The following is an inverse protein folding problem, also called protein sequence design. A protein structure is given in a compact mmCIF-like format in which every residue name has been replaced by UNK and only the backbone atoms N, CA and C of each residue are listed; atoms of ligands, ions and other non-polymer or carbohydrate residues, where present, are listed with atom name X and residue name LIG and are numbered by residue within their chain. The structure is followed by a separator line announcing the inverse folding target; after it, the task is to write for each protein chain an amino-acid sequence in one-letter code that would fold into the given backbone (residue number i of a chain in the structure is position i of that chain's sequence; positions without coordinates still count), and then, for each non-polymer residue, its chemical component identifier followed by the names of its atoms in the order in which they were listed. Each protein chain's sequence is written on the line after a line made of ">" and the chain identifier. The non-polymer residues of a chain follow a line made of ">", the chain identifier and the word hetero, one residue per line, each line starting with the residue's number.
data_IF_430086245778
#
_entry.id   IF_430086245778
#
_cell.length_a   1.000
_cell.length_b   1.000
_cell.length_c   1.000
_cell.angle_alpha   90.00
_cell.angle_beta   90.00
_cell.angle_gamma   90.00
#
_symmetry.space_group_name_H-M   'P 1'
#
loop_
_entity.id
_entity.type
_entity.pdbx_description
1 polymer ?
#
# COMPACT_ATOMS: atom_id res chain seq x y z
N UNK A 1 21.34 4.19 -8.73
CA UNK A 1 20.41 4.46 -9.72
C UNK A 1 19.47 5.79 -9.19
N UNK A 2 19.85 6.94 -9.83
CA UNK A 2 18.81 7.96 -10.04
C UNK A 2 17.51 7.97 -10.11
N UNK A 3 16.51 7.34 -9.20
CA UNK A 3 15.44 7.06 -9.32
C UNK A 3 14.89 8.58 -9.66
N UNK A 4 13.52 8.73 -11.08
CA UNK A 4 13.61 9.96 -11.43
C UNK A 4 12.15 9.69 -10.15
N UNK A 5 11.97 10.57 -9.21
CA UNK A 5 11.33 10.94 -8.14
C UNK A 5 10.35 12.11 -8.94
N UNK A 6 10.35 11.93 -10.21
CA UNK A 6 9.16 12.72 -10.59
C UNK A 6 7.59 12.45 -11.21
N UNK A 7 8.17 11.23 -11.53
CA UNK A 7 6.85 10.37 -11.39
C UNK A 7 6.08 10.15 -10.39
N UNK A 8 6.69 9.91 -9.41
CA UNK A 8 6.06 9.45 -8.07
C UNK A 8 5.61 10.57 -7.38
N UNK A 9 6.01 11.79 -7.56
CA UNK A 9 5.91 13.33 -7.18
C UNK A 9 4.51 13.51 -7.98
N UNK A 10 4.73 13.61 -9.31
CA UNK A 10 3.28 13.70 -9.96
C UNK A 10 1.96 13.00 -9.52
N UNK A 11 2.29 11.88 -9.39
CA UNK A 11 1.24 10.68 -8.71
C UNK A 11 0.59 11.20 -7.58
N UNK A 12 1.44 11.40 -6.58
CA UNK A 12 1.06 12.38 -4.93
C UNK A 12 -0.13 13.56 -5.40
N UNK A 13 0.54 14.61 -6.55
CA UNK A 13 0.16 15.57 -6.89
C UNK A 13 -1.01 15.38 -7.28
N UNK A 14 -1.46 14.33 -8.37
CA UNK A 14 -2.43 14.10 -8.80
C UNK A 14 -3.47 13.41 -7.59
N UNK A 15 -2.94 12.42 -7.02
CA UNK A 15 -4.30 12.15 -6.13
C UNK A 15 -4.56 13.16 -5.01
N UNK A 16 -3.86 14.03 -4.65
CA UNK A 16 -4.38 15.45 -3.99
C UNK A 16 -4.99 15.83 -4.50
N UNK A 17 -4.96 16.12 -5.68
CA UNK A 17 -5.90 16.85 -7.21
C UNK A 17 -7.18 16.41 -6.78
N UNK A 18 -7.20 15.28 -6.82
CA UNK A 18 -8.63 14.15 -6.65
C UNK A 18 -8.92 14.36 -5.57
N UNK A 19 -8.62 14.38 -4.64
CA UNK A 19 -9.04 14.80 -2.94
C UNK A 19 -9.75 16.01 -2.98
N UNK A 20 -8.56 17.32 -3.52
CA UNK A 20 -9.33 18.19 -3.48
C UNK A 20 -10.27 18.56 -4.26
N UNK A 21 -10.69 17.83 -5.62
CA UNK A 21 -12.30 17.85 -6.56
C UNK A 21 -13.55 17.09 -5.34
N UNK A 22 -13.07 16.18 -4.90
CA UNK A 22 -14.17 15.67 -4.23
C UNK A 22 -13.91 16.71 -3.09
N UNK A 23 -13.33 17.09 -2.45
CA UNK A 23 -13.99 18.18 -1.34
C UNK A 23 -14.82 19.13 -1.52
N UNK A 24 -14.30 20.33 -2.97
CA UNK A 24 -14.81 21.02 -3.72
C UNK A 24 -16.28 20.64 -4.38
N UNK A 25 -16.59 19.91 -4.81
CA UNK A 25 -17.40 19.15 -5.68
C UNK A 25 -18.50 18.21 -5.46
N UNK A 26 -18.60 17.83 -3.98
CA UNK A 26 -18.97 16.32 -3.44
C UNK A 26 -20.60 16.63 -3.75
N UNK A 27 -21.40 17.76 -3.72
CA UNK A 27 -22.40 17.71 -3.91
C UNK A 27 -23.16 17.71 -5.72
N UNK A 28 -21.74 18.17 -6.60
CA UNK A 28 -22.21 18.77 -7.85
C UNK A 28 -21.74 17.24 -8.19
N UNK A 29 -21.04 16.45 -7.98
CA UNK A 29 -20.63 14.56 -8.22
C UNK A 29 -21.53 13.19 -8.49
N UNK A 30 -21.85 12.95 -9.61
CA UNK A 30 -22.96 11.65 -9.04
C UNK A 30 -21.98 10.49 -7.90
N UNK A 31 -23.28 9.96 -7.46
CA UNK A 31 -23.06 9.10 -6.16
C UNK A 31 -21.22 8.40 -6.77
N UNK A 32 -20.90 7.72 -7.79
CA UNK A 32 -19.92 6.97 -8.19
C UNK A 32 -18.83 7.17 -8.36
N UNK A 33 -19.44 8.92 -8.75
CA UNK A 33 -17.68 9.80 -9.11
C UNK A 33 -16.98 9.97 -7.86
N UNK A 34 -17.90 10.61 -6.77
CA UNK A 34 -16.89 10.89 -5.45
C UNK A 34 -16.29 9.44 -5.23
N UNK A 35 -16.80 8.07 -5.19
CA UNK A 35 -15.83 7.11 -4.42
C UNK A 35 -14.73 6.43 -5.50
N UNK A 36 -14.99 7.25 -7.14
CA UNK A 36 -13.98 6.62 -8.09
C UNK A 36 -12.87 7.62 -7.73
N UNK A 37 -13.23 9.04 -7.64
CA UNK A 37 -11.45 10.07 -7.58
C UNK A 37 -11.51 9.74 -5.81
N UNK A 38 -11.82 9.57 -4.84
CA UNK A 38 -11.20 9.27 -3.69
C UNK A 38 -11.03 8.03 -3.68
N UNK A 39 -10.94 6.83 -4.35
CA UNK A 39 -10.49 5.94 -4.45
C UNK A 39 -9.01 5.92 -5.56
N UNK A 40 -9.54 6.33 -6.42
CA UNK A 40 -8.06 6.35 -6.88
C UNK A 40 -7.15 7.45 -6.54
N UNK A 41 -7.59 8.81 -5.99
CA UNK A 41 -6.46 9.48 -5.48
C UNK A 41 -5.91 9.14 -4.29
N UNK A 42 -6.62 8.10 -3.57
CA UNK A 42 -5.90 7.13 -2.40
C UNK A 42 -4.51 5.95 -2.96
N UNK A 43 -5.17 5.77 -4.20
CA UNK A 43 -4.41 4.35 -4.86
C UNK A 43 -2.73 5.28 -5.11
N UNK A 44 -2.73 6.59 -5.65
CA UNK A 44 -2.38 7.45 -6.51
C UNK A 44 -1.04 8.15 -4.89
N UNK A 45 -1.72 8.63 -4.24
CA UNK A 45 -0.83 8.98 -3.17
C UNK A 45 -0.56 8.21 -2.16
N UNK A 46 -0.27 6.54 -2.22
CA UNK A 46 -0.38 5.41 -1.49
C UNK A 46 0.96 4.84 -2.03
N UNK A 47 0.81 5.03 -3.36
CA UNK A 47 1.71 4.24 -4.76
C UNK A 47 3.07 5.45 -4.25
N UNK A 48 2.85 6.51 -4.82
CA UNK A 48 3.48 8.10 -5.49
C UNK A 48 4.72 8.40 -3.81
N UNK A 49 3.46 8.24 -2.60
CA UNK A 49 4.40 8.50 -1.75
C UNK A 49 5.27 7.21 -0.80
N UNK A 50 4.87 6.10 -0.76
CA UNK A 50 5.24 5.15 -0.74
C UNK A 50 6.67 4.89 -1.35
N UNK A 51 6.67 5.30 -2.49
CA UNK A 51 7.83 5.31 -3.32
C UNK A 51 8.52 6.69 -2.96
N UNK A 52 8.37 7.77 -2.56
CA UNK A 52 8.78 9.23 -2.04
C UNK A 52 9.34 9.01 -0.51
N UNK A 53 8.86 7.98 0.16
CA UNK A 53 8.92 8.17 1.59
C UNK A 53 10.39 7.75 1.86
N UNK A 54 11.29 6.36 1.36
CA UNK A 54 12.35 5.80 1.70
C UNK A 54 13.42 6.49 1.03
N UNK A 55 13.42 7.33 0.24
CA UNK A 55 14.49 8.09 -0.68
C UNK A 55 14.56 9.37 0.42
N UNK A 56 13.46 10.18 1.08
CA UNK A 56 12.98 11.22 1.59
C UNK A 56 13.40 11.23 3.58
N UNK A 57 13.09 9.56 3.58
CA UNK A 57 13.54 9.42 4.96
C UNK A 57 15.11 9.17 5.18
N UNK A 58 15.96 8.54 3.83
CA UNK A 58 17.26 8.14 3.90
C UNK A 58 18.07 9.95 3.35
N UNK A 59 17.20 10.80 2.77
CA UNK A 59 17.96 11.96 2.85
C UNK A 59 18.22 12.81 3.82
N UNK A 60 17.17 12.61 4.84
CA UNK A 60 17.07 13.06 6.14
C UNK A 60 17.64 12.74 6.99
N UNK A 61 17.68 11.47 6.30
CA UNK A 61 19.18 10.85 8.19
C UNK A 61 20.63 11.13 7.71
N UNK A 62 21.12 11.35 9.42
CA UNK A 62 22.78 11.27 8.93
C UNK A 62 23.35 10.11 8.47
N UNK A 63 24.69 10.65 8.41
CA UNK A 63 25.40 9.79 7.65
C UNK A 63 26.05 8.61 8.70
N UNK A 64 25.38 8.84 10.03
CA UNK A 64 26.34 7.95 10.48
C UNK A 64 24.74 6.42 10.44
N UNK A 65 23.78 7.03 11.00
CA UNK A 65 22.44 6.62 10.42
C UNK A 65 22.33 5.40 9.46
N UNK A 66 22.68 5.87 8.38
CA UNK A 66 22.70 5.26 7.15
C UNK A 66 23.46 4.06 6.99
N UNK A 67 24.82 4.68 7.61
CA UNK A 67 25.43 3.31 7.51
C UNK A 67 25.14 2.26 8.49
N UNK A 68 24.44 2.45 9.16
CA UNK A 68 23.93 1.35 10.64
C UNK A 68 22.70 1.10 9.23
N UNK A 69 21.82 1.36 8.76
CA UNK A 69 21.43 0.95 7.71
C UNK A 69 21.37 0.20 6.80
N UNK A 70 22.71 0.55 6.24
CA UNK A 70 23.45 -0.41 4.89
C UNK A 70 24.00 -1.38 5.76
N UNK A 71 24.53 -2.10 7.05
CA UNK A 71 25.03 -2.72 7.90
C UNK A 71 24.04 -3.68 8.30
N UNK A 72 22.69 -3.29 8.59
CA UNK A 72 21.79 -4.34 8.64
C UNK A 72 20.90 -5.03 7.22
N UNK A 73 20.91 -4.23 6.26
CA UNK A 73 20.34 -4.20 5.40
C UNK A 73 21.00 -5.85 5.13
N UNK A 74 22.57 -6.16 5.08
CA UNK A 74 22.91 -7.31 4.74
C UNK A 74 23.11 -7.99 6.13
N UNK A 75 23.22 -7.86 7.31
CA UNK A 75 23.09 -8.81 7.98
C UNK A 75 21.86 -9.67 8.18
N UNK A 76 22.67 -11.27 8.19
CA UNK A 76 21.68 -12.12 8.19
C UNK A 76 21.11 -12.46 9.44
N UNK A 77 20.69 -12.12 10.79
CA UNK A 77 20.09 -11.65 11.83
C UNK A 77 18.94 -10.82 11.26
N UNK A 78 19.04 -9.47 10.86
CA UNK A 78 18.47 -8.53 10.56
C UNK A 78 17.22 -9.42 8.87
N UNK A 79 18.21 -9.57 8.67
CA UNK A 79 17.49 -10.03 7.30
C UNK A 79 16.21 -11.60 7.84
N UNK A 80 16.55 -12.33 8.42
CA UNK A 80 15.71 -13.08 8.84
C UNK A 80 15.06 -12.52 9.94
N UNK A 81 14.76 -11.79 10.72
CA UNK A 81 13.90 -11.00 11.39
C UNK A 81 12.93 -10.28 10.62
N UNK A 82 13.37 -9.44 9.30
CA UNK A 82 12.42 -9.00 8.42
C UNK A 82 12.00 -9.90 7.76
N UNK A 83 12.27 -10.86 7.19
CA UNK A 83 11.28 -12.08 6.72
C UNK A 83 10.14 -12.84 7.53
N UNK A 84 10.87 -12.82 9.05
CA UNK A 84 9.96 -13.36 9.68
C UNK A 84 8.36 -12.28 9.78
N UNK A 85 9.33 -11.14 10.51
CA UNK A 85 8.26 -9.32 10.26
C UNK A 85 7.27 -9.70 8.97
N UNK A 86 7.70 -9.96 7.68
CA UNK A 86 6.76 -9.97 6.70
C UNK A 86 5.88 -11.23 6.71
N UNK A 87 6.09 -12.31 7.22
CA UNK A 87 5.36 -13.57 7.21
C UNK A 87 4.26 -13.20 8.17
N UNK A 88 4.45 -12.73 9.71
CA UNK A 88 3.86 -12.27 10.74
C UNK A 88 2.54 -11.17 9.87
N UNK A 89 3.35 -10.54 9.47
CA UNK A 89 2.31 -9.12 8.86
C UNK A 89 1.03 -9.73 8.04
N UNK A 90 1.94 -10.61 7.14
CA UNK A 90 0.78 -11.11 6.32
C UNK A 90 -0.38 -11.71 6.65
N UNK A 91 0.10 -12.41 8.13
CA UNK A 91 -1.08 -12.96 8.17
C UNK A 91 -2.26 -11.96 8.92
N UNK A 92 -1.54 -11.12 9.89
CA UNK A 92 -1.88 -9.71 10.45
C UNK A 92 -2.92 -9.24 9.62
N UNK A 93 -2.63 -8.61 8.51
CA UNK A 93 -3.45 -8.08 7.24
C UNK A 93 -4.38 -9.08 6.34
N UNK A 94 -4.31 -10.09 6.41
CA UNK A 94 -5.20 -10.81 6.23
C UNK A 94 -6.49 -11.05 7.20
N UNK A 95 -5.94 -10.87 8.43
CA UNK A 95 -7.31 -10.77 9.66
C UNK A 95 -7.86 -9.22 9.28
N UNK A 96 -6.60 -8.53 9.54
CA UNK A 96 -7.41 -7.07 9.25
C UNK A 96 -8.21 -6.71 7.96
N UNK A 97 -8.25 -7.09 6.61
CA UNK A 97 -9.68 -7.32 5.89
C UNK A 97 -10.36 -7.93 5.92
N UNK A 98 -10.97 -8.60 7.30
CA UNK A 98 -11.99 -9.41 7.41
C UNK A 98 -12.84 -8.30 8.26
N UNK A 99 -12.28 -7.58 8.78
CA UNK A 99 -12.74 -6.36 9.73
C UNK A 99 -13.89 -5.26 8.84
N UNK A 100 -13.50 -4.70 7.24
CA UNK A 100 -14.45 -4.15 6.96
C UNK A 100 -16.03 -4.91 5.71
N UNK A 101 -15.16 -6.29 5.73
CA UNK A 101 -15.92 -7.20 5.27
C UNK A 101 -17.55 -7.53 6.41
N UNK A 102 -16.97 -7.68 7.56
CA UNK A 102 -17.55 -7.44 8.79
C UNK A 102 -18.70 -6.43 8.75
N UNK A 103 -18.21 -5.31 8.65
CA UNK A 103 -18.70 -4.15 8.74
C UNK A 103 -19.64 -4.17 7.99
N UNK A 104 -19.46 -4.55 6.33
CA UNK A 104 -20.24 -4.34 5.11
C UNK A 104 -21.43 -5.24 5.08
N UNK A 105 -21.42 -6.16 6.20
CA UNK A 105 -22.16 -7.50 6.00
C UNK A 105 -23.26 -6.72 6.60
N UNK A 106 -23.32 -5.89 8.52
CA UNK A 106 -23.46 -5.68 9.35
C UNK A 106 -24.67 -4.74 8.58
N UNK A 107 -23.71 -3.86 7.62
CA UNK A 107 -24.71 -2.12 7.50
C UNK A 107 -25.38 -2.45 5.82
N UNK A 108 -25.37 -3.68 5.24
CA UNK A 108 -26.67 -3.90 4.29
C UNK A 108 -25.13 -3.40 3.21
N UNK A 109 -24.29 -2.98 2.78
CA UNK A 109 -23.33 -2.40 1.64
C UNK A 109 -22.99 -3.10 0.86
N UNK A 110 -23.82 -3.60 -0.30
CA UNK A 110 -23.19 -4.36 -1.14
C UNK A 110 -21.88 -4.09 -1.86
N UNK A 111 -21.71 -2.87 -2.20
CA UNK A 111 -20.03 -2.15 -2.73
C UNK A 111 -19.19 -3.19 -1.85
N UNK A 112 -19.16 -2.44 -0.65
CA UNK A 112 -18.13 -3.38 0.17
C UNK A 112 -18.05 -5.04 0.11
N UNK A 113 -19.24 -5.37 0.38
CA UNK A 113 -19.00 -6.44 -0.05
C UNK A 113 -18.74 -7.32 -0.72
N UNK A 114 -18.57 -6.46 -2.17
CA UNK A 114 -17.88 -7.00 -3.00
C UNK A 114 -16.06 -7.11 -2.94
N UNK A 115 -16.43 -5.56 -2.46
CA UNK A 115 -14.84 -5.18 -3.29
C UNK A 115 -13.86 -6.16 -1.73
N UNK A 116 -14.27 -6.12 -0.68
CA UNK A 116 -13.72 -6.64 0.42
C UNK A 116 -13.33 -7.92 0.54
N UNK A 117 -14.18 -9.12 -0.18
CA UNK A 117 -13.77 -10.52 -0.82
C UNK A 117 -12.87 -10.31 -1.71
N UNK A 118 -13.06 -9.21 -3.13
CA UNK A 118 -12.05 -9.46 -4.12
C UNK A 118 -10.29 -9.28 -3.72
N UNK A 119 -10.06 -7.98 -2.50
CA UNK A 119 -8.97 -7.67 -2.16
C UNK A 119 -8.53 -8.83 -1.46
N UNK A 120 -9.37 -9.85 -0.43
CA UNK A 120 -9.20 -10.85 0.32
C UNK A 120 -8.53 -12.01 -0.47
N UNK A 121 -9.65 -12.26 -1.95
CA UNK A 121 -8.73 -13.40 -2.91
C UNK A 121 -7.23 -13.11 -3.28
N UNK A 122 -7.55 -11.98 -3.73
CA UNK A 122 -6.00 -11.53 -4.37
C UNK A 122 -4.81 -11.41 -3.37
N UNK A 123 -4.85 -11.20 -2.26
CA UNK A 123 -3.98 -11.29 -0.97
C UNK A 123 -3.48 -12.66 -0.72
N UNK A 124 -4.29 -13.29 -0.92
CA UNK A 124 -4.34 -15.25 -0.81
C UNK A 124 -3.81 -15.37 -2.35
N UNK A 125 -4.55 -15.16 -2.87
CA UNK A 125 -3.60 -15.76 -4.54
C UNK A 125 -2.40 -14.84 -4.48
N UNK A 126 -1.61 -13.79 -4.46
CA UNK A 126 -0.57 -13.05 -4.48
C UNK A 126 0.44 -14.00 -3.43
N UNK A 127 0.21 -14.16 -2.18
CA UNK A 127 0.79 -15.45 -1.12
C UNK A 127 0.93 -16.54 -2.15
N UNK A 128 0.21 -17.32 -2.41
CA UNK A 128 0.63 -18.28 -3.08
C UNK A 128 1.47 -18.38 -4.53
N UNK A 129 1.20 -17.10 -5.25
CA UNK A 129 2.00 -17.30 -6.89
C UNK A 129 3.29 -16.94 -5.66
N UNK A 130 3.74 -16.19 -5.09
CA UNK A 130 4.90 -15.84 -4.63
C UNK A 130 5.63 -16.72 -3.91
N UNK A 131 4.86 -18.00 -3.38
CA UNK A 131 5.45 -19.03 -2.91
C UNK A 131 5.63 -19.86 -3.82
N UNK A 132 4.99 -20.42 -4.54
CA UNK A 132 5.30 -21.05 -6.08
C UNK A 132 6.34 -20.41 -6.72
N UNK A 133 6.35 -18.93 -7.02
CA UNK A 133 7.33 -18.54 -7.98
C UNK A 133 9.04 -18.87 -7.22
N UNK A 134 9.38 -18.94 -5.84
CA UNK A 134 10.14 -18.93 -5.23
C UNK A 134 10.37 -20.21 -4.98
N UNK A 135 9.57 -21.45 -4.52
CA UNK A 135 9.65 -22.72 -4.24
C UNK A 135 10.51 -23.31 -5.78
N UNK A 136 10.67 -22.44 -6.85
CA UNK A 136 11.02 -22.95 -8.05
C UNK A 136 11.87 -22.77 -8.54
N UNK A 137 12.50 -21.58 -7.36
CA UNK A 137 13.93 -20.53 -7.75
C UNK A 137 15.11 -20.92 -6.41
N UNK A 138 14.45 -21.29 -5.55
CA UNK A 138 15.23 -22.19 -4.27
C UNK A 138 15.42 -24.11 -4.26
#
# INVERSE_FOLDING_TARGET
>A
MKKNLIVPAAAVVLGLVLFGIVFVMDEQLPAGGVGLCAGLGGALIGLGGGSLFLPLAMAAMKPEDRREVERAERDERSIAIRTHAAYDSWYWTLWLLWVPFVIALVLGELVWMVITPVVLVLHCAFYMFHLYRWSKKL
#
